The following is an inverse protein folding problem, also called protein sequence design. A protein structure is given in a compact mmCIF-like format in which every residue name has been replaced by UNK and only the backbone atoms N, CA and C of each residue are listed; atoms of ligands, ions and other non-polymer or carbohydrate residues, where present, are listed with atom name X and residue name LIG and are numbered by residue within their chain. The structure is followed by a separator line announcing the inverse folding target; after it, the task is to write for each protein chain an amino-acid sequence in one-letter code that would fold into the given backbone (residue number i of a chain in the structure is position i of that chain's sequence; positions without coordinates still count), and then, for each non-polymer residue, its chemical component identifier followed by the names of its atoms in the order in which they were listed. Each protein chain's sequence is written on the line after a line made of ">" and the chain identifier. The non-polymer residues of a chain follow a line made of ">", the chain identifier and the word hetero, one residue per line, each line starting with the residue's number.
data_IF_973496784449
#
_entry.id   IF_973496784449
#
_cell.length_a   1.000
_cell.length_b   1.000
_cell.length_c   1.000
_cell.angle_alpha   90.00
_cell.angle_beta   90.00
_cell.angle_gamma   90.00
#
_symmetry.space_group_name_H-M   'P 1'
#
loop_
_entity.id
_entity.type
_entity.pdbx_description
1 polymer ?
#
# COMPACT_ATOMS: atom_id res chain seq x y z
N UNK A 1 3.43 -22.41 -3.75
CA UNK A 1 3.69 -21.60 -5.66
C UNK A 1 4.76 -20.51 -5.32
N UNK A 2 5.40 -20.32 -5.40
CA UNK A 2 7.27 -19.86 -5.18
C UNK A 2 6.80 -17.76 -5.26
N UNK A 3 7.65 -17.51 -4.43
CA UNK A 3 7.46 -15.78 -4.75
C UNK A 3 8.89 -15.78 -3.62
N UNK A 4 9.64 -15.87 -3.50
CA UNK A 4 10.90 -15.88 -2.18
C UNK A 4 11.86 -14.95 -3.41
N UNK A 5 11.66 -15.04 -4.54
CA UNK A 5 13.01 -14.38 -5.34
C UNK A 5 12.78 -12.89 -5.58
N UNK A 6 12.09 -12.19 -5.41
CA UNK A 6 11.74 -10.68 -5.23
C UNK A 6 11.80 -9.82 -4.35
N UNK A 7 11.18 -10.38 -3.48
CA UNK A 7 10.76 -9.12 -2.16
C UNK A 7 12.22 -8.61 -0.94
N UNK A 8 13.67 -9.14 -1.29
CA UNK A 8 14.74 -8.31 -0.71
C UNK A 8 15.73 -7.49 -2.02
N UNK A 9 15.20 -7.59 -3.46
CA UNK A 9 15.76 -6.76 -4.12
C UNK A 9 15.12 -5.52 -3.78
N UNK A 10 16.45 -4.36 -3.77
CA UNK A 10 15.94 -3.00 -3.90
C UNK A 10 15.57 -2.86 -4.82
N UNK A 11 14.06 -2.16 -4.66
CA UNK A 11 13.38 -1.33 -5.64
C UNK A 11 13.41 0.03 -5.97
N UNK A 12 13.66 1.29 -6.99
CA UNK A 12 13.11 1.94 -6.71
C UNK A 12 12.01 2.53 -6.62
N UNK A 13 11.23 3.53 -5.82
CA UNK A 13 10.33 3.59 -5.61
C UNK A 13 10.16 5.23 -6.19
N UNK A 14 8.48 5.30 -6.60
CA UNK A 14 8.06 6.14 -7.15
C UNK A 14 7.80 8.03 -6.11
N UNK A 15 8.54 9.00 -7.31
CA UNK A 15 8.24 10.02 -6.36
C UNK A 15 7.03 9.96 -4.93
N UNK A 16 5.53 9.73 -5.12
CA UNK A 16 5.05 9.90 -3.92
C UNK A 16 5.27 8.66 -3.16
N UNK A 17 5.77 7.59 -3.16
CA UNK A 17 6.04 6.66 -1.93
C UNK A 17 7.78 6.87 -1.57
N UNK A 18 8.41 7.26 -2.57
CA UNK A 18 10.04 8.28 -1.65
C UNK A 18 9.88 9.36 -1.31
N UNK A 19 8.59 10.21 -1.32
CA UNK A 19 8.51 11.39 -0.55
C UNK A 19 7.61 10.76 0.71
N UNK A 20 6.97 9.77 0.81
CA UNK A 20 6.15 9.32 1.76
C UNK A 20 7.21 8.71 2.98
N UNK A 21 8.27 7.63 2.26
CA UNK A 21 9.05 7.25 2.92
C UNK A 21 10.72 7.89 3.28
N UNK A 22 10.85 8.72 2.42
CA UNK A 22 12.15 9.86 2.73
C UNK A 22 13.29 9.32 2.08
N UNK A 23 12.52 7.75 1.23
CA UNK A 23 13.67 7.09 0.55
C UNK A 23 13.70 6.64 -0.73
N UNK A 24 14.86 6.68 -1.78
CA UNK A 24 14.42 6.31 -2.90
C UNK A 24 14.69 5.58 -3.56
N UNK A 25 15.09 4.36 -3.10
CA UNK A 25 15.31 2.83 -3.51
C UNK A 25 15.41 2.11 -2.39
N UNK A 26 14.18 0.90 -1.60
CA UNK A 26 13.74 0.14 -0.57
C UNK A 26 13.76 -1.13 -1.47
N UNK A 27 13.81 -2.34 -0.41
CA UNK A 27 13.13 -3.50 -0.76
C UNK A 27 11.79 -3.78 -0.80
N UNK A 28 11.07 -4.39 -1.36
CA UNK A 28 9.24 -4.68 -0.94
C UNK A 28 8.65 -4.09 0.26
N UNK A 29 9.94 -5.55 1.22
CA UNK A 29 9.73 -5.74 2.64
C UNK A 29 9.57 -4.55 3.33
N UNK A 30 10.76 -3.70 3.33
CA UNK A 30 10.73 -2.85 3.79
C UNK A 30 9.84 -1.43 3.78
N UNK A 31 9.16 -1.42 2.92
CA UNK A 31 8.57 -0.74 1.94
C UNK A 31 7.28 -0.90 2.47
N UNK A 32 6.85 -2.04 2.67
CA UNK A 32 5.71 -2.68 3.51
C UNK A 32 5.54 -2.61 4.74
N UNK A 33 6.74 -2.71 5.27
CA UNK A 33 7.06 -2.78 6.47
C UNK A 33 6.35 -1.47 7.56
N UNK A 34 7.29 -0.45 6.39
CA UNK A 34 7.01 1.45 7.05
C UNK A 34 5.97 1.67 6.37
N UNK A 35 5.01 1.20 5.50
CA UNK A 35 4.08 1.24 5.32
C UNK A 35 3.18 1.29 7.05
N UNK A 36 3.42 -0.45 6.73
CA UNK A 36 2.65 -0.76 8.22
C UNK A 36 2.45 -0.02 9.51
N UNK A 37 3.52 0.40 9.44
CA UNK A 37 4.33 0.51 10.86
C UNK A 37 3.44 2.22 10.94
N UNK A 38 3.43 2.83 10.06
CA UNK A 38 3.27 4.22 9.79
C UNK A 38 1.37 3.92 10.38
N UNK A 39 0.83 3.30 9.16
CA UNK A 39 -0.67 2.83 9.57
C UNK A 39 -0.89 2.29 11.35
N UNK A 40 0.15 1.67 11.38
CA UNK A 40 -0.52 1.52 13.04
C UNK A 40 -0.08 2.31 13.76
N UNK A 41 1.20 3.29 13.85
CA UNK A 41 1.06 4.46 14.62
C UNK A 41 -0.14 5.31 14.91
N UNK A 42 -0.41 5.41 13.27
CA UNK A 42 -1.60 6.76 12.96
C UNK A 42 -3.21 5.61 13.29
N UNK A 43 -3.17 4.48 13.98
CA UNK A 43 -4.28 3.69 14.24
C UNK A 43 -5.33 3.26 13.33
N UNK A 44 -4.64 3.51 11.77
CA UNK A 44 -5.56 3.28 10.57
C UNK A 44 -6.35 1.71 10.40
N UNK A 45 -5.92 0.86 10.96
CA UNK A 45 -6.60 -0.01 10.75
C UNK A 45 -8.07 -0.29 11.49
N UNK A 46 -8.84 -1.09 10.59
CA UNK A 46 -10.31 -0.79 11.35
C UNK A 46 -10.76 -2.39 10.85
N UNK A 47 -11.76 -2.86 11.37
CA UNK A 47 -12.88 -4.17 11.23
C UNK A 47 -13.69 -4.15 10.33
N UNK A 48 -14.33 -2.96 10.16
CA UNK A 48 -15.60 -2.55 8.91
C UNK A 48 -15.01 -1.89 7.82
N UNK A 49 -15.03 -2.24 6.54
CA UNK A 49 -14.87 -1.66 5.06
C UNK A 49 -15.36 -0.68 5.27
N UNK A 50 -15.03 0.50 4.90
CA UNK A 50 -15.22 1.83 4.92
C UNK A 50 -15.86 2.66 6.27
N UNK A 51 -14.98 1.83 7.80
CA UNK A 51 -15.14 2.17 8.78
C UNK A 51 -14.65 2.90 9.51
N UNK A 52 -14.60 3.91 10.69
CA UNK A 52 -13.76 4.22 11.32
C UNK A 52 -12.67 3.16 11.18
N UNK A 53 -11.28 4.33 11.84
CA UNK A 53 -9.64 3.92 12.08
C UNK A 53 -10.20 3.25 13.79
N UNK A 54 -10.08 1.87 13.96
CA UNK A 54 -10.07 1.22 15.20
C UNK A 54 -9.13 0.65 15.97
N UNK A 55 -7.63 1.20 14.87
CA UNK A 55 -6.27 0.47 15.56
C UNK A 55 -6.76 -1.08 15.30
N UNK A 56 -7.40 -2.00 14.44
CA UNK A 56 -7.63 -3.65 14.95
C UNK A 56 -8.14 -3.42 13.53
N UNK A 57 -8.02 -5.01 12.85
CA UNK A 57 -8.42 -5.42 11.80
C UNK A 57 -7.99 -5.66 10.68
N UNK A 58 -8.16 -6.20 9.09
CA UNK A 58 -7.40 -6.62 8.88
C UNK A 58 -7.65 -5.13 7.19
N UNK A 59 -8.49 -4.29 7.58
CA UNK A 59 -8.47 -2.92 6.43
C UNK A 59 -8.17 -2.25 7.06
N UNK A 60 -7.38 -1.47 5.98
CA UNK A 60 -6.76 0.18 6.39
C UNK A 60 -7.40 0.87 5.78
N UNK A 61 -7.68 1.94 6.42
CA UNK A 61 -8.46 3.16 6.39
C UNK A 61 -7.53 3.74 5.35
N UNK A 62 -7.92 4.67 4.35
CA UNK A 62 -6.45 5.55 3.73
C UNK A 62 -7.07 6.92 3.80
N UNK A 63 -5.75 7.76 4.40
CA UNK A 63 -5.41 9.07 4.95
C UNK A 63 -5.19 9.65 3.87
N UNK A 64 -5.03 10.96 3.66
CA UNK A 64 -4.44 11.66 2.73
C UNK A 64 -3.35 11.52 1.95
N UNK A 65 -2.18 11.14 2.39
CA UNK A 65 -1.09 10.85 2.78
C UNK A 65 -1.21 9.51 1.73
N UNK A 66 -1.91 8.40 2.45
CA UNK A 66 -2.13 6.90 1.40
C UNK A 66 -2.53 7.30 0.49
N UNK A 67 -3.46 8.03 0.33
CA UNK A 67 -4.46 8.27 -0.66
C UNK A 67 -3.90 8.89 -1.93
N UNK A 68 -2.84 9.93 -1.39
CA UNK A 68 -2.05 10.48 -3.08
C UNK A 68 -1.31 9.13 -3.85
N UNK A 69 -0.71 8.17 -3.22
CA UNK A 69 0.00 6.95 -3.47
C UNK A 69 -1.12 6.08 -4.06
N UNK A 70 -2.59 6.00 -3.40
CA UNK A 70 -3.73 4.73 -4.33
C UNK A 70 -3.88 5.25 -4.92
N UNK A 71 -3.71 6.73 -4.83
CA UNK A 71 -4.72 7.37 -6.72
C UNK A 71 -3.71 6.86 -7.64
N UNK A 72 -2.50 6.98 -7.59
CA UNK A 72 -1.54 7.09 -8.89
C UNK A 72 -1.13 4.96 -8.68
N UNK A 73 -2.12 4.73 -8.02
CA UNK A 73 -2.00 2.79 -7.91
C UNK A 73 -3.13 2.38 -8.96
N UNK A 74 -2.64 1.88 -10.16
CA UNK A 74 -3.09 0.57 -11.00
C UNK A 74 -2.53 -0.11 -11.09
N UNK A 75 -2.72 -1.49 -10.75
CA UNK A 75 -1.94 -2.94 -11.23
C UNK A 75 -3.20 -3.97 -11.33
N UNK A 76 -2.23 -4.65 -12.17
CA UNK A 76 -3.12 -6.13 -12.80
C UNK A 76 -2.89 -7.35 -12.03
N UNK A 77 -3.29 -7.68 -11.34
CA UNK A 77 -2.75 -9.03 -10.58
C UNK A 77 -2.68 -10.29 -11.66
N UNK A 78 -2.17 -11.39 -11.48
CA UNK A 78 -1.67 -12.11 -12.10
C UNK A 78 -2.91 -13.08 -12.98
N UNK A 79 -3.81 -13.23 -12.21
CA UNK A 79 -5.14 -13.92 -12.76
C UNK A 79 -6.19 -12.54 -12.99
N UNK A 80 -5.94 -11.24 -13.53
CA UNK A 80 -6.68 -10.70 -14.40
C UNK A 80 -6.93 -9.69 -13.10
N UNK A 81 -6.95 -10.02 -11.93
CA UNK A 81 -7.90 -9.08 -11.50
C UNK A 81 -7.02 -7.37 -11.30
N UNK A 82 -7.51 -6.65 -11.74
CA UNK A 82 -7.53 -5.01 -11.67
C UNK A 82 -7.62 -4.01 -10.57
N UNK A 83 -6.47 -4.13 -10.18
CA UNK A 83 -6.81 -3.42 -8.42
C UNK A 83 -6.62 -1.86 -9.01
N UNK A 84 -7.40 -1.00 -9.22
CA UNK A 84 -7.59 0.16 -9.50
C UNK A 84 -8.24 1.25 -8.11
N UNK A 85 -7.33 2.05 -7.68
CA UNK A 85 -7.17 2.50 -6.43
C UNK A 85 -7.28 4.47 -7.12
N UNK A 86 -7.23 4.43 -8.26
CA UNK A 86 -7.38 6.13 -8.57
C UNK A 86 -8.28 6.71 -8.15
N UNK A 87 -9.74 6.02 -8.36
CA UNK A 87 -10.93 6.88 -7.55
C UNK A 87 -11.26 6.83 -6.17
N UNK A 88 -10.24 6.37 -5.09
CA UNK A 88 -10.69 6.08 -3.85
C UNK A 88 -10.29 7.37 -3.23
N UNK A 89 -11.29 7.15 -2.19
CA UNK A 89 -11.25 8.89 -1.24
C UNK A 89 -11.05 8.59 0.46
N UNK A 90 -10.55 9.67 0.93
CA UNK A 90 -10.69 9.72 1.99
C UNK A 90 -11.72 8.89 3.50
N UNK A 91 -11.24 7.90 3.93
CA UNK A 91 -12.07 6.96 4.46
C UNK A 91 -12.46 5.81 4.20
N UNK A 92 -12.29 5.53 2.72
CA UNK A 92 -12.68 4.64 2.25
C UNK A 92 -10.86 3.82 2.60
N UNK A 93 -11.33 1.84 2.66
CA UNK A 93 -10.90 1.21 2.97
C UNK A 93 -10.03 0.19 2.19
N UNK A 94 -8.89 -0.37 2.45
CA UNK A 94 -8.24 -1.10 1.54
C UNK A 94 -7.57 -2.73 2.54
N UNK A 95 -7.89 -3.71 1.95
CA UNK A 95 -7.41 -4.93 2.57
C UNK A 95 -5.80 -4.86 2.06
N UNK A 96 -4.89 -6.25 2.62
CA UNK A 96 -3.33 -6.70 2.88
C UNK A 96 -2.96 -6.70 1.30
N UNK A 97 -4.13 -7.60 0.19
CA UNK A 97 -4.13 -7.30 -0.44
C UNK A 97 -3.20 -6.28 -1.72
N UNK A 98 -4.22 -5.09 -1.55
CA UNK A 98 -4.58 -3.89 -2.23
C UNK A 98 -3.44 -3.09 -1.79
N UNK A 99 -3.00 -3.18 -0.72
CA UNK A 99 -1.83 -2.86 0.00
C UNK A 99 -0.32 -3.40 -0.75
N UNK A 100 -0.36 -4.69 -0.92
CA UNK A 100 0.85 -5.32 -1.97
C UNK A 100 0.64 -4.76 -3.20
N UNK A 101 -0.41 -5.03 -3.62
CA UNK A 101 -0.85 -4.08 -5.06
C UNK A 101 0.02 -2.51 -5.27
N UNK A 102 -0.50 -1.79 -3.95
CA UNK A 102 -0.24 -0.75 -4.29
C UNK A 102 1.00 -0.15 -4.11
N UNK A 103 2.27 -1.25 -3.19
CA UNK A 103 3.79 -1.26 -2.89
C UNK A 103 4.32 -1.78 -4.40
N UNK A 104 3.73 -2.84 -5.26
CA UNK A 104 4.00 -3.05 -6.55
C UNK A 104 3.70 -2.08 -7.90
N UNK A 105 2.84 -1.53 -7.47
CA UNK A 105 2.43 -0.23 -8.99
C UNK A 105 3.58 0.89 -8.48
N UNK A 106 4.17 1.35 -7.83
CA UNK A 106 4.36 2.83 -7.10
C UNK A 106 5.62 1.88 -6.64
N UNK A 107 6.68 0.97 -7.21
CA UNK A 107 7.79 0.97 -7.49
C UNK A 107 7.96 0.44 -9.28
N UNK A 108 9.19 0.87 -9.65
CA UNK A 108 9.86 0.41 -10.61
C UNK A 108 10.21 -0.86 -11.00
N UNK A 109 10.24 -1.53 -11.87
CA UNK A 109 10.62 -3.23 -12.26
C UNK A 109 11.51 -3.12 -12.96
#
# INVERSE_FOLDING_TARGET
>A
MSEEKGLKKPVKLKADLAAMLGETELPRTEITKRLWDYIKEKGLQTKTENGSPENAGKFIVADATLLSVFKHTNSTSKSGKVTDLRNMKEGETINMMQMAAVVGANIEK
#
